data_IF_132454969666
#
_entry.id   IF_132454969666
#
_cell.length_a   1.000
_cell.length_b   1.000
_cell.length_c   1.000
_cell.angle_alpha   90.00
_cell.angle_beta   90.00
_cell.angle_gamma   90.00
#
_symmetry.space_group_name_H-M   'P 1'
#
loop_
_entity.id
_entity.type
_entity.pdbx_description
1 polymer ?
#
# COMPACT_ATOMS: atom_id res chain seq x y z
N UNK A 1 -21.27 -3.20 -3.10
CA UNK A 1 -20.10 -4.01 -3.30
C UNK A 1 -19.15 -3.31 -2.71
N UNK A 2 -18.31 -3.70 -1.64
CA UNK A 2 -17.39 -2.64 -0.97
C UNK A 2 -15.64 -2.97 -1.93
N UNK A 3 -15.26 -1.43 -2.47
CA UNK A 3 -14.24 -1.71 -2.48
C UNK A 3 -12.75 -1.88 -1.79
N UNK A 4 -11.75 -2.20 -2.45
CA UNK A 4 -10.29 -2.45 -1.28
C UNK A 4 -9.60 -1.85 -2.98
N UNK A 5 -8.64 -1.18 -2.66
CA UNK A 5 -7.22 -1.14 -3.27
C UNK A 5 -6.24 -1.67 -2.72
N UNK A 6 -5.49 -2.34 -3.23
CA UNK A 6 -4.35 -3.41 -2.62
C UNK A 6 -2.89 -3.05 -3.92
N UNK A 7 -2.18 -2.22 -2.97
CA UNK A 7 -0.77 -1.51 -3.74
C UNK A 7 0.35 -2.48 -3.73
N UNK A 8 0.88 -3.31 -4.65
CA UNK A 8 1.91 -3.88 -5.23
C UNK A 8 0.56 -5.39 -5.58
N UNK A 9 -0.03 -5.03 -6.19
CA UNK A 9 -0.72 -6.92 -6.18
C UNK A 9 -0.18 -7.51 -7.51
N UNK A 10 0.44 -7.29 -7.90
CA UNK A 10 0.82 -8.03 -9.10
C UNK A 10 1.66 -9.58 -8.32
N UNK A 11 2.20 -9.23 -6.99
CA UNK A 11 2.99 -10.50 -6.98
C UNK A 11 2.75 -10.95 -5.47
N UNK A 12 3.46 -11.68 -5.07
CA UNK A 12 3.70 -12.35 -3.39
C UNK A 12 2.45 -12.13 -2.85
N UNK A 13 2.55 -11.66 -1.56
CA UNK A 13 1.61 -11.19 -0.41
C UNK A 13 0.55 -10.18 -1.40
N UNK A 14 0.57 -9.37 -1.73
CA UNK A 14 -0.38 -8.47 -2.62
C UNK A 14 -1.25 -9.30 -3.30
N UNK A 15 -0.90 -10.19 -4.27
CA UNK A 15 -1.19 -10.73 -5.19
C UNK A 15 -2.72 -11.86 -4.61
N UNK A 16 -1.65 -12.77 -3.57
CA UNK A 16 -2.70 -13.24 -2.48
C UNK A 16 -4.03 -12.43 -2.08
N UNK A 17 -4.04 -11.08 -1.46
CA UNK A 17 -4.77 -10.69 -0.84
C UNK A 17 -5.79 -10.09 -2.02
N UNK A 18 -5.30 -10.08 -3.48
CA UNK A 18 -6.21 -9.79 -4.73
C UNK A 18 -6.90 -10.89 -4.75
N UNK A 19 -6.82 -12.03 -4.59
CA UNK A 19 -7.72 -13.08 -4.85
C UNK A 19 -8.62 -13.37 -3.44
N UNK A 20 -8.11 -13.29 -2.50
CA UNK A 20 -8.44 -13.14 -1.27
C UNK A 20 -10.22 -12.51 -0.99
N UNK A 21 -9.45 -11.15 -1.29
CA UNK A 21 -11.10 -9.95 -1.19
C UNK A 21 -11.99 -10.58 -2.42
N UNK A 22 -11.14 -10.86 -3.40
CA UNK A 22 -12.32 -11.10 -4.66
C UNK A 22 -13.25 -12.53 -4.93
N UNK A 23 -12.60 -13.12 -4.15
CA UNK A 23 -13.42 -14.18 -3.58
C UNK A 23 -14.04 -14.27 -2.58
N UNK A 24 -14.19 -13.28 -1.85
CA UNK A 24 -15.25 -12.64 -0.30
C UNK A 24 -15.71 -11.40 -1.42
N UNK A 25 -16.48 -11.13 -2.46
CA UNK A 25 -17.12 -10.33 -3.14
C UNK A 25 -16.70 -8.82 -3.39
N UNK A 26 -15.79 -8.55 -2.91
CA UNK A 26 -15.01 -6.88 -3.04
C UNK A 26 -14.71 -6.99 -4.30
N UNK A 27 -15.16 -5.28 -4.75
CA UNK A 27 -14.18 -4.90 -6.13
C UNK A 27 -12.97 -4.91 -5.50
N UNK A 28 -11.68 -5.24 -6.26
CA UNK A 28 -10.39 -5.25 -6.16
C UNK A 28 -9.44 -4.11 -7.05
N UNK A 29 -9.07 -3.16 -6.59
CA UNK A 29 -8.36 -2.34 -7.68
C UNK A 29 -6.74 -3.07 -6.70
N UNK A 30 -6.37 -3.41 -8.11
CA UNK A 30 -5.08 -4.21 -8.23
C UNK A 30 -3.84 -2.80 -8.59
N UNK A 31 -3.07 -2.12 -7.48
CA UNK A 31 -2.54 -1.40 -8.17
C UNK A 31 -0.90 -1.88 -8.52
N UNK A 32 -0.53 -1.76 -9.74
CA UNK A 32 1.10 -2.32 -9.89
C UNK A 32 2.02 -1.52 -10.48
N UNK A 33 2.91 -1.29 -10.68
CA UNK A 33 4.10 -0.59 -11.30
C UNK A 33 4.64 -0.80 -12.52
N UNK A 34 5.41 -2.15 -12.80
CA UNK A 34 5.83 -2.42 -13.71
C UNK A 34 5.33 -3.75 -14.00
N UNK A 35 5.01 -4.72 -13.41
CA UNK A 35 4.43 -6.11 -13.67
C UNK A 35 3.35 -6.34 -14.75
N UNK A 36 3.38 -5.58 -15.05
CA UNK A 36 1.93 -5.37 -16.45
C UNK A 36 1.31 -7.03 -17.15
N UNK A 37 2.39 -7.68 -17.49
CA UNK A 37 1.38 -9.20 -17.75
C UNK A 37 1.12 -9.93 -16.49
N UNK A 38 1.88 -9.92 -14.90
CA UNK A 38 1.03 -10.74 -14.13
C UNK A 38 -0.43 -9.94 -14.07
N UNK A 39 -0.04 -8.71 -14.03
CA UNK A 39 -1.46 -7.97 -13.47
C UNK A 39 -2.57 -8.21 -14.81
N UNK A 40 -2.54 -8.31 -15.66
CA UNK A 40 -3.32 -8.67 -16.87
C UNK A 40 -4.11 -9.76 -16.93
N UNK A 41 -2.98 -11.08 -16.42
CA UNK A 41 -3.16 -12.39 -16.36
C UNK A 41 -4.42 -12.25 -14.70
N UNK A 42 -3.84 -11.78 -13.45
CA UNK A 42 -5.07 -11.43 -12.30
C UNK A 42 -6.18 -11.18 -12.37
N UNK A 43 -5.80 -10.11 -13.47
CA UNK A 43 -7.12 -9.58 -13.89
C UNK A 43 -8.33 -10.36 -14.30
N UNK A 44 -7.42 -11.32 -15.40
CA UNK A 44 -8.62 -11.90 -16.11
C UNK A 44 -9.00 -13.37 -15.65
N UNK A 45 -8.21 -13.79 -14.16
CA UNK A 45 -8.79 -14.60 -13.67
C UNK A 45 -9.60 -13.97 -12.20
N UNK A 46 -9.68 -13.09 -11.52
CA UNK A 46 -10.20 -12.56 -10.37
C UNK A 46 -10.97 -10.97 -10.66
N UNK A 47 -11.20 -10.46 -11.93
CA UNK A 47 -11.95 -9.73 -12.64
C UNK A 47 -11.78 -8.09 -11.85
N UNK A 48 -10.84 -8.26 -11.29
CA UNK A 48 -10.05 -6.78 -10.37
C UNK A 48 -9.78 -5.95 -11.56
N UNK A 49 -10.14 -4.39 -11.43
CA UNK A 49 -9.66 -3.35 -12.44
C UNK A 49 -8.22 -3.07 -11.58
N UNK A 50 -7.13 -3.05 -12.95
CA UNK A 50 -6.03 -2.75 -12.90
C UNK A 50 -5.63 -1.84 -12.73
N UNK A 51 -4.86 -1.19 -11.80
CA UNK A 51 -4.20 0.48 -12.22
C UNK A 51 -2.71 0.89 -11.95
N UNK A 52 -1.93 1.47 -13.21
CA UNK A 52 -0.17 1.50 -12.96
C UNK A 52 -0.89 2.78 -12.53
N UNK A 53 0.26 2.52 -11.13
CA UNK A 53 0.96 3.86 -10.58
C UNK A 53 2.45 3.69 -10.06
N UNK A 54 2.79 4.27 -10.05
CA UNK A 54 4.23 4.17 -8.73
C UNK A 54 3.69 5.02 -7.89
N UNK A 55 3.44 4.20 -6.36
CA UNK A 55 2.80 4.87 -5.53
C UNK A 55 3.78 5.91 -4.74
N UNK A 56 5.47 6.09 -4.89
CA UNK A 56 6.20 6.58 -4.18
C UNK A 56 6.15 7.87 -5.02
N UNK A 57 5.46 8.40 -6.14
CA UNK A 57 5.12 9.21 -6.91
C UNK A 57 3.36 10.07 -6.45
N UNK A 58 3.52 11.19 -5.83
CA UNK A 58 2.50 11.82 -5.35
C UNK A 58 1.00 12.09 -6.37
N UNK A 59 1.77 12.53 -8.06
CA UNK A 59 1.53 12.88 -9.06
C UNK A 59 0.46 11.51 -9.69
N UNK A 60 1.01 10.18 -9.84
CA UNK A 60 0.40 9.19 -9.88
C UNK A 60 -0.32 8.44 -9.09
N UNK A 61 -0.40 8.46 -7.45
CA UNK A 61 -1.49 8.74 -6.66
C UNK A 61 -2.35 9.40 -6.84
N UNK A 62 -2.53 11.03 -7.10
CA UNK A 62 -3.41 11.64 -7.08
C UNK A 62 -4.33 10.74 -8.36
N UNK A 63 -3.73 10.76 -9.51
CA UNK A 63 -4.27 10.13 -11.05
C UNK A 63 -5.17 9.00 -10.65
N UNK A 64 -4.30 8.04 -9.93
CA UNK A 64 -5.11 6.64 -9.51
C UNK A 64 -6.41 7.15 -8.43
N UNK A 65 -6.47 7.94 -7.60
CA UNK A 65 -7.25 8.27 -6.87
C UNK A 65 -8.92 8.81 -7.60
N UNK A 66 -8.09 10.21 -8.57
CA UNK A 66 -9.29 10.32 -9.30
C UNK A 66 -10.19 9.30 -10.13
N UNK A 67 -9.56 8.46 -10.98
CA UNK A 67 -9.72 7.59 -11.57
C UNK A 67 -10.65 6.76 -10.77
N UNK A 68 -10.16 6.16 -9.64
CA UNK A 68 -11.61 5.34 -8.58
C UNK A 68 -12.13 5.87 -8.70
N UNK A 69 -12.18 7.82 -8.18
CA UNK A 69 -13.61 7.78 -7.33
C UNK A 69 -14.49 8.13 -8.71
N UNK A 70 -14.06 8.89 -9.83
CA UNK A 70 -14.87 9.13 -10.68
C UNK A 70 -15.76 7.95 -11.17
N UNK A 71 -14.78 6.60 -11.46
CA UNK A 71 -15.27 5.68 -12.09
C UNK A 71 -15.94 4.27 -10.85
N UNK A 72 -15.90 4.50 -10.18
CA UNK A 72 -16.05 3.76 -9.05
C UNK A 72 -16.92 3.92 -7.57
N UNK A 73 -16.21 5.45 -7.07
CA UNK A 73 -16.52 5.74 -5.81
C UNK A 73 -16.04 5.40 -5.04
N UNK A 74 -16.15 5.60 -3.42
CA UNK A 74 -15.20 5.67 -2.67
C UNK A 74 -14.65 4.40 -2.42
N UNK A 75 -13.23 4.12 -1.40
CA UNK A 75 -12.37 2.95 -1.29
C UNK A 75 -12.95 2.69 0.27
N UNK A 76 -13.66 1.16 0.58
CA UNK A 76 -14.09 0.81 1.87
C UNK A 76 -12.59 0.27 2.60
N UNK A 77 -11.86 -0.50 2.04
CA UNK A 77 -10.32 -1.21 2.54
C UNK A 77 -8.96 -0.55 1.92
N UNK A 78 -8.00 -0.40 2.43
CA UNK A 78 -6.58 -0.22 2.03
C UNK A 78 -5.68 -1.35 2.01
N UNK A 79 -4.56 -2.09 1.52
CA UNK A 79 -3.87 -2.69 2.06
C UNK A 79 -2.28 -2.10 0.94
N UNK A 80 -2.26 -1.56 2.26
CA UNK A 80 -0.29 -0.50 1.69
C UNK A 80 0.48 -1.50 1.77
N UNK A 81 0.93 -2.81 0.56
CA UNK A 81 1.44 -3.72 0.48
C UNK A 81 2.57 -3.49 -0.71
N UNK A 82 2.33 -2.65 -1.42
CA UNK A 82 3.44 -1.97 -2.15
C UNK A 82 5.28 -2.09 -1.31
N UNK A 83 5.88 -2.40 -1.43
CA UNK A 83 7.48 -2.25 -0.77
C UNK A 83 8.43 -2.89 -2.21
N UNK A 84 9.23 -2.84 -1.19
CA UNK A 84 11.26 -3.15 -1.69
C UNK A 84 11.89 -3.57 -0.60
N UNK A 85 12.53 -4.44 -1.14
CA UNK A 85 13.81 -5.02 -0.14
C UNK A 85 14.95 -4.88 -0.88
N UNK A 86 16.67 -4.43 -0.12
CA UNK A 86 17.41 -4.62 -0.56
C UNK A 86 18.64 -5.10 0.94
N UNK A 87 19.20 -5.98 0.17
CA UNK A 87 20.26 -6.74 1.10
C UNK A 87 21.49 -5.97 0.78
N UNK A 88 22.23 -5.11 1.78
CA UNK A 88 23.35 -4.15 1.66
C UNK A 88 24.08 -4.05 2.99
N UNK A 89 25.58 -4.26 2.95
CA UNK A 89 26.10 -3.73 4.30
C UNK A 89 26.19 -2.06 4.45
N UNK A 90 25.93 -1.99 5.94
CA UNK A 90 25.61 -0.60 5.98
C UNK A 90 26.39 0.66 5.52
N UNK A 91 27.83 0.26 5.41
CA UNK A 91 29.06 0.97 5.02
C UNK A 91 28.61 1.06 3.27
N UNK A 92 28.00 0.28 2.23
CA UNK A 92 27.78 0.48 1.01
C UNK A 92 26.68 1.08 0.88
N UNK A 93 25.51 1.49 2.03
CA UNK A 93 24.08 2.44 1.54
C UNK A 93 24.63 3.60 1.39
N UNK A 94 24.20 4.13 -0.15
CA UNK A 94 24.26 5.10 -0.69
C UNK A 94 23.24 6.19 -0.16
N UNK A 95 22.47 7.25 -0.43
CA UNK A 95 21.93 8.05 -0.07
C UNK A 95 20.45 8.06 -0.78
N UNK A 96 21.12 7.63 -2.02
CA UNK A 96 19.72 6.95 -3.00
C UNK A 96 19.54 5.57 -2.52
N UNK A 97 20.05 4.72 -2.12
CA UNK A 97 19.54 3.71 -1.86
C UNK A 97 18.62 4.27 -0.57
N UNK A 98 18.90 4.59 0.44
CA UNK A 98 18.18 5.15 1.61
C UNK A 98 16.83 5.33 1.30
N UNK A 99 16.67 6.91 0.56
CA UNK A 99 15.92 7.35 0.25
C UNK A 99 14.87 6.65 -0.62
N UNK A 100 15.26 5.86 -1.59
CA UNK A 100 14.81 5.14 -2.29
C UNK A 100 13.83 3.94 -1.84
N UNK A 101 14.31 3.39 -0.39
CA UNK A 101 13.94 2.24 0.46
C UNK A 101 12.67 3.55 1.12
N UNK A 102 13.15 4.43 1.82
CA UNK A 102 11.68 5.56 2.45
C UNK A 102 10.75 5.89 1.65
N UNK A 103 11.24 6.10 0.25
CA UNK A 103 10.12 6.59 -0.79
C UNK A 103 8.82 5.40 -1.07
N UNK A 104 9.82 4.35 -1.47
CA UNK A 104 8.65 3.27 -1.79
C UNK A 104 8.17 2.55 -0.37
N UNK A 105 8.47 2.33 0.44
CA UNK A 105 8.19 1.41 1.63
C UNK A 105 7.44 2.41 2.79
N UNK A 106 7.48 3.54 2.79
CA UNK A 106 6.99 4.42 4.06
C UNK A 106 6.23 5.79 3.52
N UNK A 107 6.92 6.69 2.52
CA UNK A 107 6.13 7.71 1.62
C UNK A 107 5.03 7.37 0.88
N UNK A 108 4.88 6.35 0.21
CA UNK A 108 3.80 5.84 -0.49
C UNK A 108 2.97 5.40 0.39
N UNK A 109 2.87 4.19 1.79
CA UNK A 109 2.08 3.79 2.90
C UNK A 109 1.34 5.29 2.89
N UNK A 110 2.12 6.70 3.36
CA UNK A 110 1.40 8.16 3.58
C UNK A 110 0.03 8.60 2.70
N UNK A 111 1.07 8.88 1.26
CA UNK A 111 0.44 9.16 -0.48
C UNK A 111 -0.80 8.44 -0.60
N UNK A 112 -0.98 6.99 -0.35
CA UNK A 112 -1.56 6.25 -0.80
C UNK A 112 -2.79 6.43 0.35
N UNK A 113 -2.70 6.45 1.52
CA UNK A 113 -3.42 6.58 3.09
C UNK A 113 -3.88 8.04 2.90
N UNK A 114 -3.06 8.87 2.60
CA UNK A 114 -3.65 10.35 2.74
C UNK A 114 -4.81 10.89 1.11
N UNK A 115 -4.55 9.87 0.33
CA UNK A 115 -5.45 10.24 -1.12
C UNK A 115 -7.13 9.47 -0.79
N UNK A 116 -7.01 8.55 0.12
CA UNK A 116 -8.45 7.73 0.40
C UNK A 116 -8.69 8.17 1.89
N UNK A 117 -7.95 8.26 2.93
CA UNK A 117 -9.17 8.35 4.46
C UNK A 117 -9.75 9.12 4.53
N UNK A 118 -10.33 10.18 3.64
CA UNK A 118 -11.26 11.06 3.87
C UNK A 118 -12.67 10.19 3.24
N UNK A 119 -12.14 8.96 2.83
CA UNK A 119 -13.71 8.45 2.37
C UNK A 119 -14.24 7.48 3.90
N UNK A 120 -13.46 7.08 4.16
CA UNK A 120 -13.65 6.08 5.10
C UNK A 120 -13.95 7.44 6.35
N UNK A 121 -13.27 8.62 6.76
CA UNK A 121 -14.09 9.61 7.18
C UNK A 121 -15.59 9.81 7.36
N UNK A 122 -15.46 9.99 6.19
CA UNK A 122 -17.04 10.65 5.44
C UNK A 122 -18.00 9.63 6.18
N UNK A 123 -17.36 8.30 5.38
CA UNK A 123 -18.62 6.80 5.90
C UNK A 123 -18.24 6.67 7.50
N UNK A 124 -17.40 7.22 8.07
CA UNK A 124 -17.56 6.83 9.56
C UNK A 124 -17.29 5.08 10.09
N UNK A 125 -16.33 4.58 8.80
CA UNK A 125 -16.49 3.14 8.29
C UNK A 125 -15.28 2.95 7.95
N UNK A 126 -13.71 1.96 8.13
CA UNK A 126 -12.95 1.58 7.06
C UNK A 126 -12.22 0.93 7.34
N UNK A 127 -11.35 0.57 6.76
CA UNK A 127 -9.81 -0.25 7.28
C UNK A 127 -8.75 -0.24 6.32
N UNK A 128 -7.97 -0.17 7.22
CA UNK A 128 -5.88 0.72 6.60
C UNK A 128 -5.12 -0.54 6.81
N UNK A 129 -4.81 -1.80 6.02
CA UNK A 129 -4.07 -2.34 6.42
C UNK A 129 -3.03 -2.27 6.28
N UNK A 130 -1.69 -2.24 6.66
CA UNK A 130 0.12 -2.06 6.38
C UNK A 130 0.35 -2.68 6.52
N UNK A 131 1.60 -3.31 5.69
CA UNK A 131 2.16 -4.61 5.21
C UNK A 131 3.81 -4.05 5.88
N UNK A 132 3.80 -4.52 7.29
CA UNK A 132 5.28 -4.00 7.90
C UNK A 132 6.39 -5.58 7.56
N UNK A 133 7.26 -6.18 8.37
CA UNK A 133 7.92 -6.92 8.63
C UNK A 133 8.49 -7.07 9.74
N UNK A 134 9.02 -8.42 10.51
CA UNK A 134 9.64 -9.05 11.28
C UNK A 134 10.86 -7.67 11.61
N UNK A 135 11.54 -7.46 10.71
CA UNK A 135 12.79 -6.65 10.60
C UNK A 135 12.08 -5.14 11.09
N UNK A 136 11.19 -4.78 11.40
CA UNK A 136 11.05 -3.35 11.72
C UNK A 136 10.76 -3.93 13.00
N UNK A 137 10.57 -4.57 13.67
CA UNK A 137 10.86 -5.04 14.98
C UNK A 137 11.80 -5.38 15.69
N UNK A 138 12.63 -5.55 15.51
CA UNK A 138 13.51 -6.57 15.89
C UNK A 138 14.80 -6.30 15.16
N UNK A 139 14.76 -5.18 13.79
CA UNK A 139 16.21 -5.18 12.86
C UNK A 139 16.44 -6.60 12.47
N UNK A 140 17.50 -6.09 11.21
CA UNK A 140 17.93 -7.21 10.41
C UNK A 140 19.14 -6.75 9.35
N UNK A 141 20.42 -7.63 10.00
CA UNK A 141 21.59 -7.90 9.11
C UNK A 141 21.60 -7.42 7.92
N UNK A 142 22.27 -6.12 7.55
CA UNK A 142 22.63 -6.36 5.96
C UNK A 142 21.60 -5.53 5.60
N UNK A 143 20.17 -5.34 6.51
CA UNK A 143 18.97 -4.43 5.91
C UNK A 143 18.79 -3.55 6.84
N UNK A 144 19.80 -2.48 7.48
CA UNK A 144 19.48 -1.65 8.16
C UNK A 144 18.24 -0.40 7.59
N UNK A 145 18.61 0.19 6.44
CA UNK A 145 17.38 1.19 5.92
C UNK A 145 16.16 0.46 5.66
N UNK A 146 15.89 -1.24 5.11
CA UNK A 146 14.83 -1.66 5.06
C UNK A 146 14.44 -1.80 6.84
N UNK A 147 14.95 -1.94 7.31
CA UNK A 147 14.63 -2.50 9.01
C UNK A 147 14.13 -0.82 9.52
N UNK A 148 15.03 0.21 9.51
CA UNK A 148 14.67 1.34 9.44
C UNK A 148 13.42 1.88 9.15
N UNK A 149 12.60 1.62 8.02
CA UNK A 149 11.61 2.11 6.99
C UNK A 149 10.04 1.09 7.51
N UNK A 150 10.61 -0.12 7.87
CA UNK A 150 9.48 -0.97 8.12
C UNK A 150 9.11 -0.68 9.56
N UNK A 151 10.21 -0.54 10.56
CA UNK A 151 9.73 0.30 11.83
C UNK A 151 8.65 1.42 11.58
N UNK A 152 9.13 2.50 10.87
CA UNK A 152 8.93 3.97 11.01
C UNK A 152 6.62 3.30 10.64
N UNK A 153 6.68 2.33 9.60
CA UNK A 153 5.45 1.90 9.11
C UNK A 153 4.75 1.40 10.44
N UNK A 154 5.38 0.91 12.03
CA UNK A 154 4.89 0.59 12.80
C UNK A 154 4.02 1.60 13.60
N UNK A 155 5.40 2.87 13.86
CA UNK A 155 4.79 4.03 14.23
C UNK A 155 3.60 4.66 13.78
N UNK A 156 4.37 5.00 12.10
CA UNK A 156 2.66 5.41 11.26
C UNK A 156 1.28 5.40 11.31
N UNK A 157 1.57 3.82 11.73
CA UNK A 157 0.25 2.81 12.14
C UNK A 157 -0.18 2.99 13.50
N UNK A 158 0.17 3.07 14.67
CA UNK A 158 -0.15 3.48 15.83
C UNK A 158 -0.17 4.56 15.96
N UNK A 159 0.31 5.55 15.35
CA UNK A 159 -0.12 7.12 15.74
C UNK A 159 -1.65 7.31 14.64
N UNK A 160 -1.62 7.20 13.42
CA UNK A 160 -3.07 7.50 12.83
C UNK A 160 -4.22 6.88 13.41
N UNK A 161 -3.92 5.42 14.02
CA UNK A 161 -5.18 4.57 14.22
C UNK A 161 -5.87 5.70 15.81
N UNK A 162 -4.74 5.90 16.69
CA UNK A 162 -4.98 6.90 17.73
C UNK A 162 -5.67 7.61 16.95
N UNK A 163 -5.55 8.57 16.32
CA UNK A 163 -6.19 10.06 15.63
C UNK A 163 -7.19 9.51 14.97
N UNK A 164 -7.46 8.27 14.45
CA UNK A 164 -8.58 8.49 13.89
C UNK A 164 -9.51 8.05 15.04
N UNK A 165 -9.17 6.60 15.75
CA UNK A 165 -10.42 6.43 16.88
C UNK A 165 -10.52 7.82 17.61
N UNK A 166 -10.11 8.35 18.01
CA UNK A 166 -10.78 9.41 18.60
C UNK A 166 -12.15 9.99 18.05
N UNK A 167 -12.08 9.81 16.94
CA UNK A 167 -13.41 10.70 15.75
C UNK A 167 -14.22 9.42 15.77
N UNK A 168 -13.91 8.60 15.95
CA UNK A 168 -14.79 7.39 15.17
C UNK A 168 -14.53 6.66 14.38
N UNK A 169 -13.94 7.12 13.14
CA UNK A 169 -13.53 6.75 11.69
C UNK A 169 -13.51 5.31 11.43
N UNK A 170 -12.60 4.61 12.14
CA UNK A 170 -11.70 3.54 11.61
C UNK A 170 -11.55 2.59 13.07
#
# INVERSE_FOLDING_TARGET
MKNVLITGGSRGIGKACVYEFSNNGYRVFLNYNKSSDEAEKIKNETGAVIVKADVSDSKQVNDMAEFIHTNYGKIDVIVNNAGISQQKLFTDITENDWDRMFDVNMKSMYLVTKAFVDDMIYKHSGKIIKISSMWGVTGGSCEVHYSAAKAAVIGFTKALAKELDRRGYV
#
